data_IF_313743650902
#
_entry.id   IF_313743650902
#
_cell.length_a   1.000
_cell.length_b   1.000
_cell.length_c   1.000
_cell.angle_alpha   90.00
_cell.angle_beta   90.00
_cell.angle_gamma   90.00
#
_symmetry.space_group_name_H-M   'P 1'
#
loop_
_entity.id
_entity.type
_entity.pdbx_description
1 polymer ?
#
# COMPACT_ATOMS: atom_id res chain seq x y z
N UNK A 1 13.42 5.04 11.10
CA UNK A 1 13.46 3.72 10.94
C UNK A 1 12.59 2.81 10.61
N UNK A 2 11.45 3.28 10.37
CA UNK A 2 10.19 2.54 9.60
C UNK A 2 10.22 2.41 8.25
N UNK A 3 10.82 1.33 7.78
CA UNK A 3 10.64 1.28 6.37
C UNK A 3 8.92 0.40 5.63
N UNK A 4 8.82 1.04 5.19
CA UNK A 4 6.83 0.48 5.53
C UNK A 4 6.37 1.41 4.63
N UNK A 5 5.14 1.33 4.85
CA UNK A 5 3.85 2.43 4.96
C UNK A 5 2.21 2.31 5.79
N UNK A 6 2.00 3.44 6.09
CA UNK A 6 1.14 3.84 6.64
C UNK A 6 -0.13 3.97 5.92
N UNK A 7 -1.43 2.86 6.17
CA UNK A 7 -3.04 3.36 5.28
C UNK A 7 -3.79 3.82 6.09
N UNK A 8 -4.68 4.58 5.66
CA UNK A 8 -6.05 5.13 6.56
C UNK A 8 -7.09 5.16 6.17
N UNK A 9 -8.30 4.42 6.44
CA UNK A 9 -9.40 4.92 6.06
C UNK A 9 -10.38 5.69 6.91
N UNK A 10 -10.99 6.28 6.23
CA UNK A 10 -12.19 7.27 6.82
C UNK A 10 -13.77 6.43 7.13
N UNK A 11 -14.29 6.84 7.93
CA UNK A 11 -15.48 6.24 7.87
C UNK A 11 -16.48 7.14 7.58
N UNK A 12 -17.81 6.37 7.47
CA UNK A 12 -19.04 7.29 6.87
C UNK A 12 -18.95 8.86 7.27
N UNK A 13 -19.76 9.72 6.51
CA UNK A 13 -19.24 10.83 6.65
C UNK A 13 -18.10 12.05 6.21
N UNK A 14 -17.09 11.45 5.77
CA UNK A 14 -15.74 11.87 5.74
C UNK A 14 -15.70 12.86 4.56
N UNK A 15 -16.38 12.94 3.91
CA UNK A 15 -17.08 13.55 2.40
C UNK A 15 -17.58 14.86 3.26
N UNK A 16 -18.64 14.87 4.10
CA UNK A 16 -19.25 15.91 5.17
C UNK A 16 -18.91 16.81 5.63
N UNK A 17 -17.60 16.66 6.22
CA UNK A 17 -16.40 17.12 6.77
C UNK A 17 -16.25 18.05 5.93
N UNK A 18 -15.93 17.75 4.87
CA UNK A 18 -15.21 18.93 3.86
C UNK A 18 -16.71 19.83 2.95
N UNK A 19 -17.45 19.62 3.42
CA UNK A 19 -18.92 20.23 2.76
C UNK A 19 -19.11 21.90 3.64
N UNK A 20 -18.38 22.94 3.24
CA UNK A 20 -18.46 24.53 3.53
C UNK A 20 -19.53 24.63 3.20
N UNK A 21 -20.49 24.34 2.74
CA UNK A 21 -21.71 24.90 2.82
C UNK A 21 -23.02 24.38 3.44
N UNK A 22 -22.65 23.63 4.37
CA UNK A 22 -23.35 22.91 5.50
C UNK A 22 -23.06 23.06 7.08
N UNK A 23 -22.33 24.36 6.99
CA UNK A 23 -21.50 25.06 7.93
C UNK A 23 -21.68 23.75 9.31
N UNK A 24 -21.64 22.60 8.75
CA UNK A 24 -21.49 21.67 10.36
C UNK A 24 -20.34 21.57 10.78
N UNK A 25 -20.00 21.31 12.04
CA UNK A 25 -19.11 20.22 12.05
C UNK A 25 -17.72 20.81 13.12
N UNK A 26 -18.47 22.29 14.09
CA UNK A 26 -17.43 22.53 15.40
C UNK A 26 -17.88 21.12 16.20
N UNK A 27 -16.87 19.95 16.06
CA UNK A 27 -16.81 19.01 17.12
C UNK A 27 -17.47 17.59 16.71
N UNK A 28 -17.88 17.33 15.65
CA UNK A 28 -17.95 15.79 14.96
C UNK A 28 -16.39 15.26 14.91
N UNK A 29 -16.60 14.15 15.65
CA UNK A 29 -15.22 13.10 15.49
C UNK A 29 -15.57 12.05 14.21
N UNK A 30 -14.72 12.26 13.58
CA UNK A 30 -14.70 10.79 12.23
C UNK A 30 -14.34 9.82 12.98
N UNK A 31 -14.70 8.74 12.67
CA UNK A 31 -14.11 7.29 12.48
C UNK A 31 -13.51 7.33 11.80
N UNK A 32 -12.18 6.48 12.08
CA UNK A 32 -11.21 6.36 11.32
C UNK A 32 -10.10 5.32 11.31
N UNK A 33 -9.76 4.35 10.63
CA UNK A 33 -8.77 3.30 10.72
C UNK A 33 -7.81 3.22 10.11
N UNK A 34 -6.98 3.14 10.75
CA UNK A 34 -5.12 3.30 10.42
C UNK A 34 -4.28 1.81 10.77
N UNK A 35 -3.53 1.48 9.76
CA UNK A 35 -2.94 -0.14 9.93
C UNK A 35 -1.63 0.53 9.66
N UNK A 36 -0.42 -0.10 9.99
CA UNK A 36 0.87 -0.48 9.13
C UNK A 36 1.32 -1.12 9.00
N UNK A 37 2.28 -1.27 7.65
CA UNK A 37 2.89 -2.31 7.51
C UNK A 37 4.32 -1.81 7.26
N UNK A 38 4.74 -2.61 7.91
CA UNK A 38 6.88 -2.59 8.11
C UNK A 38 7.40 -3.92 7.33
N UNK A 39 8.20 -3.78 6.86
CA UNK A 39 9.36 -4.54 6.45
C UNK A 39 10.33 -5.38 7.67
N UNK A 40 10.19 -6.77 7.74
CA UNK A 40 10.71 -7.19 8.51
C UNK A 40 12.32 -7.20 8.54
N UNK A 41 13.53 -6.90 9.10
CA UNK A 41 14.51 -6.80 8.74
C UNK A 41 14.78 -6.35 6.88
N UNK A 42 13.88 -5.26 6.82
CA UNK A 42 14.08 -4.27 5.52
C UNK A 42 14.91 -3.49 5.62
N UNK A 43 15.61 -3.22 4.54
CA UNK A 43 16.60 -1.54 4.22
C UNK A 43 16.04 -0.29 5.04
N UNK A 44 15.89 0.08 5.81
CA UNK A 44 15.44 1.58 6.20
C UNK A 44 15.84 2.50 5.30
N UNK A 45 17.19 2.46 4.82
CA UNK A 45 17.97 3.49 3.63
C UNK A 45 17.78 3.42 2.44
N UNK A 46 16.66 2.00 1.78
CA UNK A 46 16.00 2.00 0.57
C UNK A 46 15.66 3.56 -0.40
N UNK A 47 16.20 3.44 -1.18
CA UNK A 47 16.33 4.21 -2.10
C UNK A 47 15.16 5.09 -3.05
N UNK A 48 13.98 5.94 -2.47
CA UNK A 48 12.57 5.69 -2.86
C UNK A 48 12.74 6.56 -4.16
N UNK A 49 12.01 6.02 -5.44
CA UNK A 49 11.69 7.16 -6.59
C UNK A 49 10.32 7.32 -6.93
N UNK A 50 10.29 8.49 -7.59
CA UNK A 50 9.31 8.83 -8.12
C UNK A 50 9.17 8.91 -9.44
N UNK A 51 8.01 7.67 -10.49
CA UNK A 51 7.48 7.60 -11.55
C UNK A 51 5.91 8.21 -11.79
N UNK A 52 5.88 7.99 -13.29
CA UNK A 52 4.62 8.57 -13.78
C UNK A 52 4.44 10.15 -13.21
N UNK A 53 5.18 11.22 -13.75
CA UNK A 53 4.55 12.37 -13.44
C UNK A 53 3.24 12.99 -13.65
N UNK A 54 2.01 13.08 -12.95
CA UNK A 54 0.80 13.58 -13.42
C UNK A 54 0.91 14.86 -13.78
N UNK A 55 1.56 15.67 -13.90
CA UNK A 55 1.84 16.73 -14.20
C UNK A 55 1.05 18.28 -13.39
N UNK A 56 0.96 18.12 -12.58
CA UNK A 56 0.59 19.11 -11.02
C UNK A 56 1.87 18.60 -9.91
N UNK A 57 1.41 20.20 -8.86
CA UNK A 57 2.26 19.91 -8.00
C UNK A 57 1.10 19.78 -6.35
N UNK A 58 1.81 19.60 -5.36
CA UNK A 58 1.19 19.40 -4.01
C UNK A 58 2.01 20.45 -3.06
N UNK A 59 1.41 20.75 -2.32
CA UNK A 59 1.92 21.81 -1.08
C UNK A 59 1.92 20.88 0.11
N UNK A 60 2.05 20.93 1.29
CA UNK A 60 1.43 19.97 2.11
C UNK A 60 2.65 20.94 2.79
N UNK A 61 1.31 21.96 3.77
CA UNK A 61 0.91 22.34 4.83
C UNK A 61 0.37 22.08 6.64
N UNK A 62 1.27 20.95 7.17
CA UNK A 62 0.34 20.14 8.35
C UNK A 62 1.35 20.94 9.18
N UNK A 63 0.23 20.80 10.54
CA UNK A 63 0.85 21.57 11.62
C UNK A 63 0.85 22.93 12.36
N UNK A 64 2.19 23.44 12.91
CA UNK A 64 2.25 24.65 13.21
C UNK A 64 3.75 24.94 12.92
N UNK A 65 4.58 23.66 12.38
CA UNK A 65 5.96 23.66 12.54
C UNK A 65 6.40 23.59 11.00
N UNK A 66 6.68 25.17 10.59
CA UNK A 66 6.80 26.01 9.32
C UNK A 66 8.01 24.65 8.97
N UNK A 67 8.77 24.20 9.59
CA UNK A 67 9.67 23.04 9.58
C UNK A 67 9.55 22.09 8.69
N UNK A 68 8.44 22.00 8.63
CA UNK A 68 7.95 20.49 8.00
C UNK A 68 6.81 20.73 6.97
N UNK A 69 6.78 21.86 6.65
CA UNK A 69 5.82 22.33 5.64
C UNK A 69 6.65 22.03 4.01
N UNK A 70 5.96 21.47 3.12
CA UNK A 70 7.03 20.67 1.71
C UNK A 70 5.72 22.08 0.63
N UNK A 71 6.37 22.43 -0.25
CA UNK A 71 5.50 23.17 -1.29
C UNK A 71 6.44 22.85 -2.66
N UNK A 72 5.69 22.62 -3.55
CA UNK A 72 6.25 22.34 -4.66
C UNK A 72 6.55 21.21 -5.43
N UNK A 73 6.03 20.11 -4.24
CA UNK A 73 5.98 18.96 -4.40
C UNK A 73 5.76 18.11 -5.90
N UNK A 74 6.26 17.45 -6.66
CA UNK A 74 5.71 16.63 -8.27
C UNK A 74 5.14 15.28 -7.70
N UNK A 75 4.07 15.63 -8.16
CA UNK A 75 2.71 14.99 -7.89
C UNK A 75 2.88 13.49 -8.79
N UNK A 76 3.49 12.12 -8.22
CA UNK A 76 3.86 10.61 -9.25
C UNK A 76 2.96 9.79 -9.24
N UNK A 77 2.41 9.19 -10.06
CA UNK A 77 1.27 8.03 -9.89
C UNK A 77 2.01 6.61 -9.26
N UNK A 78 3.25 6.50 -9.47
CA UNK A 78 4.19 5.21 -8.95
C UNK A 78 5.44 5.50 -8.56
N UNK A 79 5.36 5.11 -6.95
CA UNK A 79 6.74 5.27 -6.05
C UNK A 79 7.28 3.82 -5.78
N UNK A 80 8.79 3.84 -6.12
CA UNK A 80 9.03 2.60 -6.20
C UNK A 80 10.21 2.84 -4.76
N UNK A 81 10.76 1.67 -4.45
CA UNK A 81 11.05 1.12 -2.96
C UNK A 81 12.24 0.09 -3.83
N UNK A 82 14.00 0.85 -4.10
CA UNK A 82 14.72 0.24 -4.83
C UNK A 82 15.60 -0.72 -3.43
N UNK A 83 15.67 -2.08 -3.77
CA UNK A 83 16.08 -2.86 -2.69
C UNK A 83 16.08 -2.70 -1.01
N UNK A 84 14.66 -3.18 -0.98
CA UNK A 84 14.47 -3.28 -0.07
C UNK A 84 14.39 -4.55 1.14
N UNK A 85 14.96 -5.41 0.72
CA UNK A 85 15.74 -6.44 0.59
C UNK A 85 16.62 -6.85 -0.56
N UNK A 86 18.04 -7.37 -0.18
CA UNK A 86 19.11 -7.67 -1.49
C UNK A 86 18.19 -8.12 -2.52
N UNK A 87 18.27 -7.23 -3.49
CA UNK A 87 17.65 -8.09 -4.98
C UNK A 87 16.21 -7.93 -4.81
N UNK A 88 15.29 -7.43 -3.84
CA UNK A 88 14.07 -7.03 -3.89
C UNK A 88 13.82 -5.70 -3.61
N UNK A 89 12.71 -5.56 -5.08
CA UNK A 89 12.23 -4.00 -5.12
C UNK A 89 11.06 -3.70 -4.77
N UNK A 90 10.11 -2.70 -4.17
CA UNK A 90 8.52 -2.61 -3.96
C UNK A 90 8.32 -1.61 -5.45
N UNK A 91 7.09 -1.56 -5.76
CA UNK A 91 6.49 -0.65 -6.62
C UNK A 91 4.98 -0.45 -6.42
N UNK A 92 4.69 0.81 -5.82
CA UNK A 92 3.55 1.22 -5.60
C UNK A 92 2.37 2.13 -6.31
N UNK A 93 1.70 1.47 -7.14
CA UNK A 93 1.38 2.19 -8.33
C UNK A 93 -0.26 2.61 -7.65
N UNK A 94 -0.31 4.04 -7.55
CA UNK A 94 -1.28 4.53 -7.33
C UNK A 94 -2.39 5.29 -8.64
N UNK A 95 -2.26 5.33 -9.92
CA UNK A 95 -2.42 5.70 -10.79
C UNK A 95 -3.94 4.63 -11.27
N UNK A 96 -5.09 6.01 -11.43
CA UNK A 96 -6.38 5.51 -11.44
C UNK A 96 -6.83 4.83 -12.90
N UNK A 97 -6.46 2.96 -12.52
CA UNK A 97 -6.98 2.52 -13.54
C UNK A 97 -8.54 2.41 -13.54
N UNK A 98 -9.01 3.21 -13.39
CA UNK A 98 -11.19 2.88 -13.01
C UNK A 98 -11.38 1.90 -11.58
N UNK A 99 -10.39 1.78 -10.93
CA UNK A 99 -11.01 0.42 -9.92
C UNK A 99 -10.28 0.81 -8.61
N UNK A 100 -10.12 2.22 -8.47
CA UNK A 100 -9.49 3.35 -7.08
C UNK A 100 -8.96 2.66 -6.22
N UNK A 101 -7.86 1.37 -6.61
CA UNK A 101 -7.07 0.63 -5.48
C UNK A 101 -5.94 0.79 -5.75
N UNK A 102 -5.03 1.08 -4.58
CA UNK A 102 -3.55 1.07 -4.61
C UNK A 102 -3.38 0.10 -4.62
N UNK A 103 -2.16 -0.79 -6.26
CA UNK A 103 -1.50 -1.75 -5.96
C UNK A 103 -0.27 -1.26 -5.76
N UNK A 104 0.10 -2.56 -5.78
CA UNK A 104 1.73 -2.77 -4.48
C UNK A 104 2.38 -4.34 -5.69
N UNK A 105 3.72 -4.07 -6.21
CA UNK A 105 4.17 -5.60 -7.01
C UNK A 105 5.42 -5.36 -6.43
N UNK A 106 6.00 -6.49 -5.91
CA UNK A 106 7.29 -6.94 -5.65
C UNK A 106 7.83 -7.31 -6.38
N UNK A 107 8.97 -7.06 -7.20
CA UNK A 107 9.90 -7.62 -8.24
C UNK A 107 10.93 -8.11 -7.00
N UNK A 108 11.15 -9.17 -7.74
CA UNK A 108 12.42 -10.09 -7.20
C UNK A 108 13.21 -10.24 -8.41
N UNK A 109 14.50 -9.72 -8.06
CA UNK A 109 15.65 -10.09 -9.18
C UNK A 109 16.06 -11.58 -9.29
N UNK A 110 16.71 -11.59 -11.03
CA UNK A 110 17.33 -13.13 -10.43
C UNK A 110 18.14 -13.34 -9.65
N UNK A 111 17.87 -14.46 -9.27
CA UNK A 111 18.95 -14.95 -7.88
C UNK A 111 18.81 -14.52 -6.81
N UNK A 112 17.94 -13.54 -6.31
CA UNK A 112 17.22 -12.75 -5.32
C UNK A 112 16.38 -13.88 -4.39
N UNK A 113 16.46 -13.88 -3.06
CA UNK A 113 15.76 -14.76 -2.18
C UNK A 113 14.43 -14.27 -1.68
N UNK A 114 12.84 -14.60 -2.30
CA UNK A 114 11.96 -14.10 -2.11
C UNK A 114 11.34 -14.06 -0.63
N UNK A 115 11.87 -15.34 -0.57
CA UNK A 115 11.72 -15.60 1.09
C UNK A 115 11.90 -14.21 2.22
N UNK A 116 12.66 -13.17 1.85
CA UNK A 116 12.89 -12.43 2.90
C UNK A 116 11.67 -11.44 2.82
N UNK A 117 10.90 -11.23 1.77
CA UNK A 117 9.14 -10.57 1.83
C UNK A 117 8.70 -11.00 3.18
N UNK A 118 9.06 -9.94 3.90
CA UNK A 118 7.88 -10.30 5.41
C UNK A 118 7.51 -9.04 5.58
N UNK A 119 6.29 -8.97 5.83
CA UNK A 119 5.52 -7.82 6.16
C UNK A 119 4.86 -7.89 7.76
N UNK A 120 5.31 -6.89 8.07
CA UNK A 120 4.75 -7.19 9.01
C UNK A 120 3.60 -5.98 9.42
N UNK A 121 2.36 -6.58 9.82
CA UNK A 121 0.78 -6.22 9.54
C UNK A 121 0.65 -5.24 11.31
N UNK A 122 0.30 -3.98 11.43
CA UNK A 122 0.33 -3.28 13.13
C UNK A 122 -1.24 -2.88 12.76
N UNK A 123 -2.41 -2.83 13.97
CA UNK A 123 -3.32 -2.19 13.77
C UNK A 123 -4.20 -2.74 13.36
N UNK A 124 -4.40 -3.83 12.44
CA UNK A 124 -5.43 -4.80 11.82
C UNK A 124 -5.54 -6.06 12.02
N UNK A 125 -6.58 -6.76 12.28
CA UNK A 125 -6.60 -8.16 11.99
C UNK A 125 -6.73 -8.94 10.57
N UNK A 126 -5.44 -9.66 10.39
CA UNK A 126 -5.57 -10.65 9.15
C UNK A 126 -6.06 -11.95 9.22
N UNK A 127 -6.98 -12.42 8.25
CA UNK A 127 -7.42 -13.62 8.15
C UNK A 127 -7.38 -13.85 7.01
N UNK A 128 -6.97 -15.45 6.49
CA UNK A 128 -6.71 -16.24 5.26
C UNK A 128 -8.80 -16.56 4.53
N UNK A 129 -9.02 -16.09 3.77
CA UNK A 129 -10.30 -16.28 3.54
C UNK A 129 -10.27 -17.36 2.42
N UNK A 130 -11.29 -18.58 2.55
CA UNK A 130 -11.14 -19.98 1.95
C UNK A 130 -11.19 -20.07 0.39
N UNK A 131 -11.12 -18.83 -0.06
CA UNK A 131 -10.34 -18.31 -1.91
C UNK A 131 -9.11 -18.06 -2.11
N UNK A 132 -8.51 -17.76 -0.58
CA UNK A 132 -6.73 -17.81 -1.03
C UNK A 132 -6.69 -15.96 -0.86
N UNK A 133 -7.72 -15.38 -0.92
CA UNK A 133 -7.34 -14.01 -0.39
C UNK A 133 -7.38 -13.35 0.94
N UNK A 134 -6.95 -12.30 1.11
CA UNK A 134 -6.30 -11.84 2.62
C UNK A 134 -7.48 -10.97 3.27
N UNK A 135 -8.21 -11.15 4.06
CA UNK A 135 -9.15 -10.51 4.84
C UNK A 135 -8.77 -9.08 5.86
N UNK A 136 -8.70 -7.87 6.23
CA UNK A 136 -8.32 -6.93 6.80
C UNK A 136 -9.12 -6.45 7.33
N UNK A 137 -9.69 -6.63 8.67
CA UNK A 137 -10.68 -6.45 10.02
C UNK A 137 -10.47 -5.48 10.02
N UNK A 138 -11.29 -4.08 9.77
CA UNK A 138 -11.09 -2.61 9.91
C UNK A 138 -12.15 -1.92 11.22
N UNK A 139 -12.88 -3.11 12.01
CA UNK A 139 -13.94 -2.62 12.35
C UNK A 139 -15.22 -1.91 12.06
N UNK A 140 -15.47 -0.46 12.75
CA UNK A 140 -16.78 -0.37 11.79
C UNK A 140 -16.26 0.51 10.67
N UNK A 141 -15.33 0.77 9.89
CA UNK A 141 -14.87 1.39 9.03
C UNK A 141 -14.80 0.46 7.56
N UNK A 142 -15.46 -0.72 7.68
CA UNK A 142 -15.29 -1.78 6.80
C UNK A 142 -14.27 -2.85 6.68
N UNK A 143 -14.57 -3.58 5.88
CA UNK A 143 -13.65 -4.61 6.09
C UNK A 143 -12.54 -4.41 4.46
N UNK A 144 -11.57 -4.48 4.30
CA UNK A 144 -10.46 -4.70 2.86
C UNK A 144 -10.28 -6.43 3.05
N UNK A 145 -10.56 -6.33 1.70
CA UNK A 145 -10.06 -7.92 0.62
C UNK A 145 -9.23 -7.68 -0.13
N UNK A 146 -7.63 -8.02 0.37
CA UNK A 146 -6.64 -8.33 -0.85
C UNK A 146 -6.41 -9.43 -1.60
N UNK A 147 -6.67 -9.31 -2.87
CA UNK A 147 -6.58 -10.29 -3.57
C UNK A 147 -6.18 -11.63 -3.30
N UNK A 148 -6.26 -12.98 -4.15
CA UNK A 148 -5.33 -13.91 -4.31
C UNK A 148 -3.89 -13.76 -5.11
N UNK A 149 -2.55 -13.27 -4.26
CA UNK A 149 -1.49 -13.10 -4.97
C UNK A 149 -1.07 -13.66 -6.19
N UNK A 150 -1.00 -13.32 -7.50
CA UNK A 150 -0.84 -13.18 -8.62
C UNK A 150 0.84 -13.11 -8.86
N UNK A 151 1.74 -14.41 -8.75
CA UNK A 151 3.09 -14.03 -9.09
C UNK A 151 3.37 -14.83 -10.57
N UNK A 152 4.54 -14.30 -11.45
CA UNK A 152 4.54 -14.78 -12.53
C UNK A 152 6.24 -13.97 -13.00
N UNK A 153 6.90 -14.61 -14.33
CA UNK A 153 8.20 -14.28 -15.08
C UNK A 153 7.73 -14.14 -16.35
N UNK A 154 8.60 -13.19 -16.69
CA UNK A 154 8.29 -12.62 -18.03
C UNK A 154 9.70 -13.62 -18.57
N UNK A 155 9.38 -14.44 -18.97
CA UNK A 155 9.92 -15.67 -20.40
C UNK A 155 10.68 -14.94 -21.64
N UNK A 156 11.32 -14.65 -21.84
CA UNK A 156 11.68 -13.78 -23.55
C UNK A 156 11.81 -12.12 -23.64
N UNK A 157 11.09 -11.78 -22.46
CA UNK A 157 10.74 -10.45 -22.20
C UNK A 157 9.45 -9.84 -22.71
N UNK A 158 8.49 -11.23 -22.96
CA UNK A 158 7.14 -11.38 -23.17
C UNK A 158 6.09 -12.08 -22.85
N UNK A 159 6.58 -13.25 -22.59
CA UNK A 159 6.17 -14.58 -22.26
C UNK A 159 5.60 -14.68 -20.76
N UNK A 160 4.41 -13.89 -20.19
CA UNK A 160 3.87 -14.44 -18.98
C UNK A 160 3.91 -16.21 -18.94
N UNK A 161 4.75 -16.09 -17.59
CA UNK A 161 4.54 -17.96 -17.30
C UNK A 161 4.21 -17.35 -15.64
N UNK A 162 2.75 -17.94 -15.44
CA UNK A 162 2.50 -18.02 -14.19
C UNK A 162 3.27 -18.81 -13.25
N UNK A 163 3.46 -17.99 -11.62
CA UNK A 163 3.70 -18.81 -10.46
C UNK A 163 2.89 -19.24 -9.91
N UNK A 164 2.86 -20.77 -9.57
CA UNK A 164 1.99 -20.69 -7.57
C UNK A 164 2.41 -19.88 -7.07
N UNK A 165 1.56 -19.03 -5.94
CA UNK A 165 1.84 -17.93 -4.81
C UNK A 165 0.25 -17.94 -3.85
N UNK A 166 0.51 -18.21 -2.90
CA UNK A 166 -0.05 -18.02 -1.56
C UNK A 166 0.04 -17.16 -0.49
N UNK A 167 -0.45 -16.49 0.33
CA UNK A 167 -0.15 -15.99 1.67
C UNK A 167 0.04 -16.82 2.71
N UNK A 168 1.22 -16.74 3.30
CA UNK A 168 1.31 -17.16 4.70
C UNK A 168 1.10 -16.20 5.61
N UNK A 169 0.54 -16.60 6.22
CA UNK A 169 0.17 -15.46 7.94
C UNK A 169 1.00 -16.00 9.30
N UNK A 170 1.82 -15.39 9.59
CA UNK A 170 2.53 -15.83 11.35
C UNK A 170 1.91 -14.72 12.17
N UNK A 171 0.89 -15.31 12.84
CA UNK A 171 0.14 -14.10 14.25
C UNK A 171 1.72 -14.39 15.30
N UNK A 172 2.01 -13.45 15.39
CA UNK A 172 3.05 -12.72 16.90
C UNK A 172 1.91 -12.62 18.57
N UNK A 173 2.97 -12.79 19.26
CA UNK A 173 2.24 -12.82 20.36
C UNK A 173 2.05 -11.19 20.60
N UNK A 174 2.29 -10.28 20.24
CA UNK A 174 2.04 -8.73 20.64
C UNK A 174 1.23 -8.12 19.87
N UNK A 175 0.59 -9.03 19.26
CA UNK A 175 -1.20 -8.63 18.58
C UNK A 175 -0.58 -8.16 16.91
N UNK A 176 0.85 -8.14 16.41
CA UNK A 176 1.08 -8.03 14.95
C UNK A 176 0.84 -9.08 13.91
N UNK A 177 1.10 -9.14 12.88
CA UNK A 177 1.17 -10.74 12.30
C UNK A 177 1.91 -10.21 10.88
N UNK A 178 2.75 -11.07 10.64
CA UNK A 178 3.70 -11.37 9.58
C UNK A 178 2.86 -11.81 8.10
N UNK A 179 2.78 -10.98 7.39
CA UNK A 179 2.62 -11.66 5.96
C UNK A 179 3.87 -11.94 5.03
N UNK A 180 3.82 -13.00 4.57
CA UNK A 180 4.71 -14.08 3.47
C UNK A 180 4.06 -13.93 2.53
N UNK A 181 4.92 -14.67 1.76
CA UNK A 181 4.54 -15.63 0.58
C UNK A 181 5.52 -17.04 0.43
N UNK A 182 3.88 -18.22 -0.10
CA UNK A 182 4.60 -19.25 -0.33
C UNK A 182 4.82 -19.19 -1.76
N UNK A 183 5.91 -19.75 -2.45
CA UNK A 183 5.85 -20.27 -4.07
C UNK A 183 5.85 -21.34 -4.31
N UNK A 184 5.70 -21.63 -6.02
CA UNK A 184 6.04 -22.93 -6.26
C UNK A 184 7.08 -22.68 -6.96
N UNK A 185 7.66 -23.88 -7.80
CA UNK A 185 8.92 -23.90 -8.90
C UNK A 185 8.87 -22.36 -9.82
N UNK A 186 9.70 -21.94 -9.58
CA UNK A 186 10.17 -20.90 -10.53
C UNK A 186 11.33 -20.74 -11.23
N UNK A 187 11.89 -20.23 -12.21
CA UNK A 187 13.43 -20.38 -12.62
C UNK A 187 13.92 -18.94 -12.03
N UNK A 188 14.89 -19.28 -11.36
CA UNK A 188 15.46 -18.20 -10.58
C UNK A 188 16.61 -17.18 -11.59
N UNK A 189 16.88 -17.92 -12.72
CA UNK A 189 17.59 -16.65 -13.33
C UNK A 189 16.86 -16.04 -13.62
N UNK A 190 15.55 -15.73 -13.55
CA UNK A 190 15.04 -14.66 -14.24
C UNK A 190 14.03 -13.71 -12.79
N UNK A 191 13.83 -12.79 -13.57
CA UNK A 191 13.06 -12.00 -12.57
C UNK A 191 11.26 -12.77 -12.05
N UNK A 192 11.29 -12.11 -11.02
CA UNK A 192 9.69 -12.65 -10.67
C UNK A 192 8.80 -11.23 -10.15
N UNK A 193 7.88 -11.51 -10.55
CA UNK A 193 7.03 -10.62 -9.95
C UNK A 193 5.94 -10.99 -8.81
N UNK A 194 5.62 -10.62 -8.06
CA UNK A 194 4.41 -11.22 -6.98
C UNK A 194 3.53 -9.74 -6.96
N UNK A 195 2.24 -10.03 -7.62
CA UNK A 195 1.81 -9.20 -7.79
C UNK A 195 0.13 -9.05 -6.97
N UNK A 196 -0.38 -8.39 -5.94
CA UNK A 196 -1.24 -8.39 -4.40
C UNK A 196 -2.21 -7.39 -5.20
N UNK A 197 -3.35 -8.14 -5.84
CA UNK A 197 -4.38 -7.04 -5.80
C UNK A 197 -5.03 -6.58 -4.91
N UNK A 198 -4.97 -5.53 -4.22
CA UNK A 198 -6.08 -4.80 -3.06
C UNK A 198 -7.45 -4.05 -3.31
N UNK A 199 -7.95 -5.32 -3.14
CA UNK A 199 -9.59 -4.80 -3.21
C UNK A 199 -10.13 -4.06 -2.36
N UNK A 200 -10.31 -2.74 -2.77
CA UNK A 200 -11.12 -1.65 -1.43
C UNK A 200 -12.86 -2.57 -1.67
N UNK A 201 -13.40 -3.04 -0.75
CA UNK A 201 -14.71 -3.62 -0.74
C UNK A 201 -15.31 -2.58 0.27
N UNK A 202 -14.81 -1.74 0.77
CA UNK A 202 -16.03 -0.41 1.04
C UNK A 202 -16.54 0.55 0.58
N UNK A 203 -17.83 0.41 0.17
CA UNK A 203 -18.41 1.70 -0.14
C UNK A 203 -17.84 3.08 0.14
N UNK A 204 -16.65 3.75 -0.07
CA UNK A 204 -16.86 5.25 0.02
C UNK A 204 -17.81 5.64 -1.44
N UNK A 205 -18.88 5.52 -1.17
CA UNK A 205 -19.64 6.34 -1.84
C UNK A 205 -20.15 7.64 -1.95
N UNK A 206 -19.34 8.26 -2.46
CA UNK A 206 -19.82 9.66 -3.52
C UNK A 206 -20.10 9.93 -4.55
N UNK A 207 -21.52 9.86 -4.75
CA UNK A 207 -22.45 10.53 -5.72
C UNK A 207 -21.26 11.54 -6.67
N UNK A 208 -20.15 12.26 -6.22
CA UNK A 208 -19.66 13.66 -6.84
C UNK A 208 -17.97 12.95 -6.90
N UNK A 209 -17.37 13.16 -8.23
CA UNK A 209 -15.85 13.02 -8.31
C UNK A 209 -15.06 13.06 -7.06
N UNK A 210 -14.73 12.07 -6.33
CA UNK A 210 -13.77 12.38 -5.66
C UNK A 210 -12.43 13.11 -5.61
N UNK A 211 -11.80 14.19 -5.36
CA UNK A 211 -10.47 14.44 -5.82
C UNK A 211 -9.64 14.45 -4.12
N UNK A 212 -8.85 13.69 -4.83
CA UNK A 212 -8.09 13.35 -3.63
C UNK A 212 -7.39 12.03 -3.51
N UNK A 213 -6.47 11.65 -4.29
CA UNK A 213 -5.24 10.55 -4.18
C UNK A 213 -4.48 11.42 -3.80
N UNK A 214 -3.56 11.61 -2.73
CA UNK A 214 -1.89 12.02 -2.93
C UNK A 214 -1.47 11.22 -1.74
N UNK A 215 -0.49 10.23 -2.28
CA UNK A 215 0.64 10.16 -1.87
C UNK A 215 1.60 11.10 -1.42
N UNK A 216 1.40 10.85 -0.20
CA UNK A 216 2.56 11.81 0.68
C UNK A 216 3.76 11.07 1.18
N UNK A 217 5.13 11.47 1.67
CA UNK A 217 5.87 10.70 2.83
C UNK A 217 5.95 11.59 3.80
N UNK A 218 6.21 11.26 5.17
CA UNK A 218 6.44 11.96 5.81
C UNK A 218 7.79 12.69 5.75
N UNK A 219 9.35 12.73 7.05
CA UNK A 219 10.17 13.38 6.56
C UNK A 219 11.05 11.78 7.38
N UNK A 220 10.32 11.04 8.04
CA UNK A 220 10.48 9.94 8.32
C UNK A 220 10.41 8.75 7.26
N UNK A 221 10.03 9.19 5.96
CA UNK A 221 9.92 8.37 4.50
C UNK A 221 8.98 7.29 4.73
N UNK A 222 8.09 7.73 5.64
CA UNK A 222 7.04 6.88 5.42
C UNK A 222 5.91 7.43 4.24
N UNK A 223 5.23 6.77 3.69
CA UNK A 223 4.22 6.70 2.63
C UNK A 223 2.61 6.79 3.23
N UNK A 224 2.04 8.15 2.93
CA UNK A 224 0.81 8.42 3.17
C UNK A 224 0.33 8.21 2.08
N UNK A 225 -1.04 7.39 1.93
CA UNK A 225 -2.05 7.66 1.02
C UNK A 225 -3.12 8.15 1.55
N UNK A 226 -3.80 9.39 1.47
CA UNK A 226 -5.33 9.46 1.28
C UNK A 226 -6.28 9.33 0.31
N UNK A 227 -7.42 8.71 0.40
CA UNK A 227 -8.50 8.58 -0.02
C UNK A 227 -9.59 10.02 0.15
#
# INVERSE_FOLDING_TARGET
>A
EDNGWTAWIAGEGYDDLWDHESGANDGESLDSHAWRVSFKDGNSESIKSGAHNLGYHVNYYRGQDESKWASGLEAVGQVRYDEVWPGVELIMDGRDRGTKTLKYDWVVKAGADPSNIVMIHEGTQLSLRPDGSLLHLMGETGDIIEGVPFAYQLVDGSRIVQVECNYKLTSQLDGTTEVSFELGDYDHSINLVIDPDIVFATYIGASQANWGFTAAFDDDGRALAGA
#
